data_IF_179121847992
#
_entry.id   IF_179121847992
#
_cell.length_a   1.000
_cell.length_b   1.000
_cell.length_c   1.000
_cell.angle_alpha   90.00
_cell.angle_beta   90.00
_cell.angle_gamma   90.00
#
_symmetry.space_group_name_H-M   'P 1'
#
loop_
_entity.id
_entity.type
_entity.pdbx_description
1 polymer ?
#
# COMPACT_ATOMS: atom_id res chain seq x y z
N UNK A 1 -57.57 -2.16 46.17
CA UNK A 1 -56.41 -1.59 45.73
C UNK A 1 -55.47 -2.55 45.12
N UNK A 2 -56.09 -2.00 43.51
CA UNK A 2 -55.75 -3.19 42.45
C UNK A 2 -54.69 -2.63 41.63
N UNK A 3 -53.71 -1.63 42.01
CA UNK A 3 -52.91 -0.88 41.07
C UNK A 3 -51.31 -1.31 41.05
N UNK A 4 -50.75 -2.27 42.02
CA UNK A 4 -49.56 -2.48 42.65
C UNK A 4 -49.10 -3.79 42.06
N UNK A 5 -49.94 -4.98 41.83
CA UNK A 5 -49.33 -6.47 41.37
C UNK A 5 -49.35 -6.47 39.80
N UNK A 6 -49.47 -5.24 39.10
CA UNK A 6 -48.82 -5.60 37.74
C UNK A 6 -48.00 -4.64 37.40
N UNK A 7 -47.88 -3.62 37.93
CA UNK A 7 -46.47 -2.91 37.88
C UNK A 7 -44.96 -4.21 38.08
N UNK A 8 -44.99 -4.92 39.03
CA UNK A 8 -43.99 -5.49 39.12
C UNK A 8 -43.55 -7.41 38.53
N UNK A 9 -44.83 -7.53 37.60
CA UNK A 9 -44.52 -8.37 36.69
C UNK A 9 -44.30 -7.87 35.62
N UNK A 10 -43.88 -7.00 35.01
CA UNK A 10 -43.65 -6.25 33.94
C UNK A 10 -41.88 -5.42 33.91
N UNK A 11 -41.64 -5.69 35.01
CA UNK A 11 -40.30 -4.85 34.62
C UNK A 11 -39.54 -6.70 34.80
N UNK A 12 -40.45 -7.61 35.05
CA UNK A 12 -38.96 -9.03 35.13
C UNK A 12 -38.68 -9.50 33.59
N UNK A 13 -39.81 -9.11 32.64
CA UNK A 13 -39.56 -9.40 31.18
C UNK A 13 -38.35 -8.90 30.18
N UNK A 14 -37.73 -7.55 30.67
CA UNK A 14 -36.85 -6.87 29.71
C UNK A 14 -35.67 -7.00 30.02
N UNK A 15 -34.72 -7.89 30.75
CA UNK A 15 -33.78 -8.43 30.86
C UNK A 15 -33.32 -9.66 29.96
N UNK A 16 -33.80 -10.70 29.29
CA UNK A 16 -33.30 -10.99 28.44
C UNK A 16 -32.15 -10.42 27.32
N UNK A 17 -31.41 -9.85 27.57
CA UNK A 17 -30.99 -8.78 26.72
C UNK A 17 -29.81 -10.20 25.81
N UNK A 18 -30.17 -9.67 24.32
CA UNK A 18 -29.37 -10.32 23.42
C UNK A 18 -27.58 -10.20 23.63
N UNK A 19 -27.14 -11.44 23.67
CA UNK A 19 -25.96 -11.33 24.51
C UNK A 19 -25.00 -10.84 22.94
N UNK A 20 -24.05 -10.04 23.49
CA UNK A 20 -23.43 -9.50 22.21
C UNK A 20 -22.67 -10.32 21.37
N UNK A 21 -23.67 -10.38 20.71
CA UNK A 21 -23.02 -10.93 19.21
C UNK A 21 -21.49 -10.92 18.86
N UNK A 22 -20.29 -11.76 19.55
CA UNK A 22 -18.53 -11.02 19.24
C UNK A 22 -18.58 -12.18 17.97
N UNK A 23 -17.89 -11.52 17.16
CA UNK A 23 -17.20 -12.05 15.70
C UNK A 23 -16.04 -12.94 16.76
N UNK A 24 -15.74 -13.92 16.07
CA UNK A 24 -15.10 -14.84 16.43
C UNK A 24 -13.66 -14.93 15.76
N UNK A 25 -13.77 -14.07 14.88
CA UNK A 25 -12.47 -14.17 13.65
C UNK A 25 -12.05 -12.68 13.88
N UNK A 26 -10.45 -12.16 14.23
CA UNK A 26 -9.98 -11.05 14.20
C UNK A 26 -10.31 -10.02 12.90
N UNK A 27 -10.54 -8.52 13.20
CA UNK A 27 -10.15 -7.55 12.38
C UNK A 27 -10.35 -6.23 12.81
N UNK A 28 -10.08 -5.27 12.21
CA UNK A 28 -9.80 -3.66 12.96
C UNK A 28 -11.07 -3.42 12.34
N UNK A 29 -11.81 -2.43 13.19
CA UNK A 29 -12.69 -1.67 12.79
C UNK A 29 -12.67 -0.44 12.75
N UNK A 30 -11.11 -0.01 12.01
CA UNK A 30 -10.92 1.40 11.24
C UNK A 30 -9.84 0.79 10.12
N UNK A 31 -9.83 1.57 9.00
CA UNK A 31 -8.99 1.18 7.59
C UNK A 31 -7.10 1.17 8.02
N UNK A 32 -6.63 0.69 7.14
CA UNK A 32 -5.48 0.61 7.45
C UNK A 32 -4.55 2.05 7.43
N UNK A 33 -5.30 3.18 6.27
CA UNK A 33 -5.00 4.47 6.70
C UNK A 33 -4.67 4.70 7.78
N UNK A 34 -5.84 4.69 8.75
CA UNK A 34 -5.51 5.41 9.88
C UNK A 34 -4.46 4.89 11.09
N UNK A 35 -4.26 3.83 10.39
CA UNK A 35 -2.99 2.93 11.45
C UNK A 35 -1.81 3.75 10.46
N UNK A 36 -1.66 3.98 9.24
CA UNK A 36 -0.33 4.49 8.56
C UNK A 36 -0.25 5.83 9.25
N UNK A 37 -1.48 6.95 9.69
CA UNK A 37 -1.27 7.86 10.16
C UNK A 37 -0.60 8.06 11.65
N UNK A 38 -1.07 7.02 12.22
CA UNK A 38 -0.37 6.35 13.65
C UNK A 38 1.01 6.33 13.79
N UNK A 39 1.31 5.13 12.18
CA UNK A 39 2.73 5.28 12.70
C UNK A 39 3.85 6.17 11.87
N UNK A 40 3.15 7.14 10.84
CA UNK A 40 4.04 8.38 10.43
C UNK A 40 4.13 9.06 11.69
N UNK A 41 2.80 9.02 12.63
CA UNK A 41 3.17 10.10 13.75
C UNK A 41 4.20 9.64 15.16
N UNK A 42 4.42 8.29 15.16
CA UNK A 42 5.64 7.65 15.67
C UNK A 42 7.11 7.93 15.06
N UNK A 43 7.02 7.89 14.33
CA UNK A 43 8.16 7.71 13.20
C UNK A 43 8.81 9.19 13.06
N UNK A 44 7.91 10.03 12.95
CA UNK A 44 8.21 11.61 12.75
C UNK A 44 8.62 12.21 14.26
N UNK A 45 7.86 11.68 15.19
CA UNK A 45 8.57 12.23 16.36
C UNK A 45 9.79 12.04 17.16
N UNK A 46 9.46 10.57 17.54
CA UNK A 46 10.59 9.52 18.32
C UNK A 46 11.16 8.59 17.33
N UNK A 47 11.12 8.50 16.10
CA UNK A 47 11.32 7.63 15.03
C UNK A 47 11.56 6.12 15.36
N UNK A 48 12.38 5.36 16.14
CA UNK A 48 12.15 4.50 16.00
C UNK A 48 11.99 3.51 17.39
N UNK A 49 11.82 4.94 18.78
CA UNK A 49 11.84 4.68 20.32
C UNK A 49 10.48 4.71 20.50
N UNK A 50 10.00 4.28 21.93
CA UNK A 50 8.74 4.12 21.97
C UNK A 50 8.27 5.16 22.39
N UNK A 51 6.73 5.23 22.47
CA UNK A 51 5.67 6.55 22.92
C UNK A 51 4.59 6.50 23.69
N UNK A 52 3.59 6.89 24.50
CA UNK A 52 2.80 6.34 25.68
C UNK A 52 1.63 6.65 24.86
N UNK A 53 0.63 6.55 25.34
CA UNK A 53 -0.92 7.04 24.89
C UNK A 53 -1.25 8.63 24.66
N UNK A 54 -0.83 9.16 25.65
CA UNK A 54 -1.00 10.76 25.91
C UNK A 54 0.00 11.79 24.92
N UNK A 55 1.41 10.64 24.37
CA UNK A 55 1.99 11.58 23.15
C UNK A 55 1.37 11.33 22.00
N UNK A 56 1.16 9.57 22.01
CA UNK A 56 0.80 9.66 20.69
C UNK A 56 -0.50 9.98 20.09
N UNK A 57 -1.77 10.45 21.42
CA UNK A 57 -2.69 11.06 20.99
C UNK A 57 -2.37 12.69 21.22
N UNK A 58 -1.52 13.55 21.69
CA UNK A 58 -0.90 14.83 21.07
C UNK A 58 -0.78 14.51 20.01
N UNK A 59 -0.12 14.09 19.06
CA UNK A 59 0.76 14.37 17.79
C UNK A 59 -0.10 14.19 16.66
N UNK A 60 -1.31 13.35 16.69
CA UNK A 60 -2.45 12.96 16.12
C UNK A 60 -3.60 13.62 16.50
N UNK A 61 -3.61 14.73 16.89
CA UNK A 61 -4.74 15.95 17.88
C UNK A 61 -5.58 15.25 18.07
N UNK A 62 -5.79 14.21 19.02
CA UNK A 62 -7.13 13.21 19.84
C UNK A 62 -6.87 13.54 21.40
N UNK A 63 -7.68 13.40 21.74
CA UNK A 63 -7.66 12.58 23.29
C UNK A 63 -6.88 11.52 23.47
N UNK A 64 -6.29 10.93 24.29
CA UNK A 64 -6.10 9.44 24.85
C UNK A 64 -6.94 8.45 25.25
N UNK A 65 -8.12 9.67 25.85
CA UNK A 65 -8.93 8.60 26.62
C UNK A 65 -10.75 8.80 25.35
N UNK A 66 -10.59 9.04 24.24
CA UNK A 66 -11.21 8.64 23.11
C UNK A 66 -11.12 7.96 22.97
N UNK A 67 -12.19 7.08 22.60
CA UNK A 67 -12.68 5.58 22.24
C UNK A 67 -12.17 5.43 20.73
N UNK A 68 -12.34 6.52 19.99
CA UNK A 68 -12.03 6.34 18.37
C UNK A 68 -9.98 6.23 18.68
N UNK A 69 -9.26 6.87 19.51
CA UNK A 69 -7.79 6.61 19.29
C UNK A 69 -8.05 5.63 19.82
N UNK A 70 -8.35 5.11 20.58
CA UNK A 70 -8.24 3.25 21.49
C UNK A 70 -8.45 2.43 20.20
N UNK A 71 -9.83 2.67 19.25
CA UNK A 71 -10.21 2.03 17.99
C UNK A 71 -8.62 1.45 17.01
N UNK A 72 -8.57 3.23 16.83
CA UNK A 72 -7.16 3.24 16.20
C UNK A 72 -5.89 2.67 16.18
N UNK A 73 -5.89 2.80 17.91
CA UNK A 73 -4.68 2.01 18.19
C UNK A 73 -4.76 0.45 18.16
N UNK A 74 -5.74 -0.06 18.41
CA UNK A 74 -6.28 -1.76 17.87
C UNK A 74 -5.94 -2.12 16.99
N UNK A 75 -6.33 -0.85 16.04
CA UNK A 75 -6.35 -1.44 14.78
C UNK A 75 -5.09 -1.39 14.30
N UNK A 76 -4.00 -0.57 14.47
CA UNK A 76 -2.71 -0.56 14.24
C UNK A 76 -2.06 -2.03 14.18
N UNK A 77 -2.40 -2.31 16.03
CA UNK A 77 -1.94 -3.85 15.97
C UNK A 77 -2.17 -4.90 15.61
N UNK A 78 -3.84 -4.86 15.00
CA UNK A 78 -3.81 -5.67 14.15
C UNK A 78 -3.22 -5.67 13.20
N UNK A 79 -3.19 -4.93 12.03
CA UNK A 79 -2.46 -4.53 10.69
C UNK A 79 -0.79 -4.62 11.27
N UNK A 80 -0.37 -5.06 12.33
CA UNK A 80 1.17 -5.14 13.05
C UNK A 80 1.85 -3.94 12.00
N UNK A 81 1.26 -3.17 12.42
CA UNK A 81 2.37 -2.05 12.24
C UNK A 81 2.50 -1.34 13.53
N UNK A 82 1.87 -1.51 14.59
CA UNK A 82 2.22 -1.19 15.54
C UNK A 82 2.53 -2.45 16.64
N UNK A 83 3.25 -2.69 17.65
CA UNK A 83 3.24 -3.16 18.41
C UNK A 83 3.62 -2.58 20.06
N UNK A 84 4.26 -3.63 21.21
CA UNK A 84 3.90 -2.94 22.34
C UNK A 84 2.59 -3.48 23.08
N UNK A 85 2.75 -3.12 24.41
CA UNK A 85 1.76 -3.45 25.46
C UNK A 85 1.64 -2.07 26.07
N UNK A 86 -0.02 -2.76 26.53
CA UNK A 86 -0.31 -1.56 27.50
C UNK A 86 -0.83 -0.30 26.87
N UNK A 87 -0.32 0.90 27.67
CA UNK A 87 -0.30 2.15 27.40
C UNK A 87 1.15 2.89 26.64
N UNK A 88 2.26 1.60 25.77
CA UNK A 88 3.27 1.88 25.59
C UNK A 88 3.14 1.39 23.57
N UNK A 89 3.65 2.08 22.73
CA UNK A 89 3.64 2.07 21.34
C UNK A 89 4.92 2.26 21.03
N UNK A 90 5.20 1.84 20.26
CA UNK A 90 6.48 1.92 19.01
C UNK A 90 6.11 1.16 17.50
N UNK A 91 6.66 1.34 16.02
CA UNK A 91 6.93 0.94 15.28
C UNK A 91 7.58 -1.03 15.19
N UNK A 92 6.02 -1.48 15.08
CA UNK A 92 7.27 -3.09 14.58
C UNK A 92 7.97 -2.68 13.14
N UNK A 93 9.09 -4.00 13.00
CA UNK A 93 9.65 -3.78 11.72
C UNK A 93 8.67 -3.89 10.70
N UNK A 94 7.56 -4.38 10.70
CA UNK A 94 6.45 -4.14 9.34
C UNK A 94 6.36 -2.63 9.02
N UNK A 95 5.71 -2.27 10.74
CA UNK A 95 5.63 -0.80 10.60
C UNK A 95 6.51 0.11 10.10
N UNK A 96 7.58 0.23 10.21
CA UNK A 96 8.88 0.94 9.94
C UNK A 96 9.17 0.82 8.20
N UNK A 97 8.59 -0.42 7.87
CA UNK A 97 8.57 -0.88 6.23
C UNK A 97 7.53 -0.17 5.49
N UNK A 98 6.25 0.33 6.19
CA UNK A 98 4.95 0.89 5.96
C UNK A 98 5.44 2.26 5.81
N UNK A 99 5.95 3.21 6.62
CA UNK A 99 6.62 4.41 6.39
C UNK A 99 7.82 4.84 5.78
N UNK A 100 8.54 3.76 5.67
CA UNK A 100 9.27 4.10 4.17
C UNK A 100 8.70 4.03 3.07
N UNK A 101 8.93 5.25 2.29
CA UNK A 101 8.71 5.43 0.73
C UNK A 101 9.19 4.08 -0.41
N UNK A 102 10.21 3.59 0.26
CA UNK A 102 10.68 2.94 -1.03
C UNK A 102 9.95 0.75 -1.13
N UNK A 103 9.54 0.85 0.72
CA UNK A 103 9.11 -0.36 0.97
C UNK A 103 7.63 -0.46 1.14
N UNK A 104 6.62 0.50 1.41
CA UNK A 104 5.44 1.14 1.48
C UNK A 104 4.71 0.46 0.84
N UNK A 105 4.70 0.31 -1.00
CA UNK A 105 3.87 -0.94 -0.86
C UNK A 105 3.76 -2.67 -1.00
N UNK A 106 4.57 -2.55 -0.79
CA UNK A 106 4.95 -4.21 -0.26
C UNK A 106 4.39 -4.55 1.16
N UNK A 107 5.15 -3.51 2.26
CA UNK A 107 4.87 -3.47 3.43
C UNK A 107 3.09 -3.17 3.81
N UNK A 108 2.66 -2.49 3.10
CA UNK A 108 1.25 -2.04 3.17
C UNK A 108 -0.01 -3.42 2.86
N UNK A 109 0.75 -4.43 1.65
CA UNK A 109 0.02 -5.08 1.42
C UNK A 109 0.30 -6.39 2.58
N UNK A 110 1.59 -6.54 2.68
CA UNK A 110 2.00 -7.65 4.46
C UNK A 110 1.30 -7.41 5.42
N UNK A 111 0.91 -5.83 5.62
CA UNK A 111 0.05 -5.29 6.73
C UNK A 111 -1.88 -6.02 6.64
N UNK A 112 -1.96 -5.62 5.08
CA UNK A 112 -3.39 -5.90 4.90
C UNK A 112 -4.15 -7.59 4.96
N UNK A 113 -2.63 -8.59 4.71
CA UNK A 113 -2.39 -9.88 4.95
C UNK A 113 -2.35 -9.96 6.21
N UNK A 114 -1.80 -9.64 7.28
CA UNK A 114 -1.61 -9.62 8.45
C UNK A 114 -3.14 -9.95 9.03
N UNK A 115 -4.20 -9.71 8.40
CA UNK A 115 -5.00 -9.60 9.18
C UNK A 115 -6.06 -10.80 8.73
N UNK A 116 -6.52 -11.50 9.69
CA UNK A 116 -6.97 -13.01 10.01
C UNK A 116 -8.30 -13.16 8.65
N UNK A 117 -8.90 -11.89 8.90
CA UNK A 117 -10.27 -11.78 7.92
C UNK A 117 -9.91 -11.48 6.58
N UNK A 118 -9.17 -10.54 6.86
CA UNK A 118 -8.63 -10.46 5.31
C UNK A 118 -7.83 -11.33 4.38
N UNK A 119 -7.07 -11.99 4.87
CA UNK A 119 -6.20 -13.31 4.73
C UNK A 119 -7.13 -14.22 3.86
N UNK A 120 -8.19 -14.59 4.98
CA UNK A 120 -9.45 -15.63 4.74
C UNK A 120 -10.23 -14.86 3.19
N UNK A 121 -10.50 -14.02 3.13
CA UNK A 121 -11.45 -13.51 2.24
C UNK A 121 -10.69 -13.34 0.80
N UNK A 122 -8.89 -13.16 0.93
CA UNK A 122 -8.37 -13.14 -0.29
C UNK A 122 -8.15 -14.35 -0.84
N UNK A 123 -7.60 -15.81 0.47
CA UNK A 123 -7.64 -16.76 -0.01
C UNK A 123 -8.75 -17.60 -1.15
N UNK A 124 -9.97 -17.12 -0.28
CA UNK A 124 -11.22 -17.34 -0.94
C UNK A 124 -11.60 -16.77 -2.30
N UNK A 125 -11.07 -15.58 -3.13
CA UNK A 125 -11.30 -14.88 -4.15
C UNK A 125 -10.18 -14.41 -4.62
N UNK A 126 -8.44 -14.93 -4.44
CA UNK A 126 -7.53 -15.24 -5.13
C UNK A 126 -7.75 -15.45 -6.57
N UNK A 127 -7.50 -15.11 -7.40
CA UNK A 127 -7.51 -15.15 -8.81
C UNK A 127 -9.12 -15.00 -9.58
N UNK A 128 -10.12 -14.40 -9.05
CA UNK A 128 -11.55 -14.64 -9.24
C UNK A 128 -11.74 -13.58 -9.11
N UNK A 129 -13.03 -13.00 -9.04
CA UNK A 129 -14.10 -11.77 -8.99
C UNK A 129 -14.34 -11.91 -7.70
N UNK A 130 -14.49 -10.47 -6.78
CA UNK A 130 -14.66 -10.27 -5.40
C UNK A 130 -16.63 -10.22 -5.81
N UNK A 131 -17.52 -10.98 -5.07
CA UNK A 131 -18.90 -10.63 -4.75
C UNK A 131 -19.37 -9.17 -4.58
N UNK A 132 -20.76 -8.78 -4.87
CA UNK A 132 -21.24 -7.77 -4.68
C UNK A 132 -21.25 -7.61 -3.09
N UNK A 133 -21.67 -6.38 -2.84
CA UNK A 133 -21.29 -6.02 -1.65
C UNK A 133 -22.06 -6.74 -0.25
N UNK A 134 -23.25 -7.45 -0.83
CA UNK A 134 -24.44 -7.87 -0.14
C UNK A 134 -23.87 -9.60 -0.03
N UNK A 135 -23.22 -10.03 -0.40
CA UNK A 135 -22.67 -11.07 -0.54
C UNK A 135 -21.05 -11.12 0.13
N UNK A 136 -20.70 -10.14 -0.44
CA UNK A 136 -19.01 -10.35 0.73
C UNK A 136 -19.72 -10.59 2.31
N UNK A 137 -20.44 -9.49 2.80
CA UNK A 137 -21.00 -9.12 3.93
C UNK A 137 -21.34 -10.54 5.08
N UNK A 138 -22.58 -11.77 3.72
CA UNK A 138 -22.44 -12.47 4.19
C UNK A 138 -21.72 -13.58 3.99
N UNK A 139 -20.49 -14.14 3.20
CA UNK A 139 -19.43 -14.46 3.07
C UNK A 139 -18.50 -14.02 4.88
N UNK A 140 -18.55 -12.89 4.79
CA UNK A 140 -17.74 -12.25 5.85
C UNK A 140 -18.41 -12.47 7.25
N UNK A 141 -19.92 -13.00 7.38
CA UNK A 141 -20.34 -13.37 8.29
C UNK A 141 -20.20 -15.32 8.74
N UNK A 142 -19.84 -15.81 7.71
CA UNK A 142 -19.29 -16.99 7.33
C UNK A 142 -18.17 -17.79 7.54
N UNK A 143 -17.51 -16.51 7.79
CA UNK A 143 -15.92 -16.30 7.99
C UNK A 143 -15.83 -16.43 9.43
N UNK A 144 -16.70 -15.92 10.35
CA UNK A 144 -16.95 -15.89 11.72
C UNK A 144 -16.82 -14.14 12.73
N UNK A 145 -17.21 -12.98 11.46
CA UNK A 145 -17.66 -11.61 11.78
C UNK A 145 -19.21 -11.88 12.30
N UNK A 146 -19.67 -11.47 13.00
CA UNK A 146 -20.90 -10.99 13.81
C UNK A 146 -21.77 -10.25 12.76
N UNK A 147 -22.95 -10.90 12.77
CA UNK A 147 -24.03 -10.07 11.98
C UNK A 147 -24.00 -8.50 12.67
N UNK A 148 -24.25 -8.30 13.48
CA UNK A 148 -24.44 -6.42 13.85
C UNK A 148 -23.30 -5.84 12.69
N UNK A 149 -21.63 -6.58 12.68
CA UNK A 149 -20.89 -6.16 12.18
C UNK A 149 -20.37 -6.11 11.15
N UNK A 150 -20.77 -7.02 10.33
CA UNK A 150 -20.57 -7.41 8.80
C UNK A 150 -20.22 -6.19 7.82
N UNK A 151 -21.53 -5.04 7.63
CA UNK A 151 -21.34 -4.11 7.01
C UNK A 151 -19.35 -3.23 7.28
N UNK A 152 -19.40 -2.83 8.62
CA UNK A 152 -18.45 -2.21 9.16
C UNK A 152 -16.81 -3.20 8.13
N UNK A 153 -16.93 -4.14 8.46
CA UNK A 153 -15.91 -5.32 8.21
C UNK A 153 -15.44 -4.79 7.24
N UNK A 154 -17.07 -5.12 6.00
CA UNK A 154 -16.85 -5.07 4.67
C UNK A 154 -16.37 -3.66 4.10
N UNK A 155 -16.79 -2.40 5.07
CA UNK A 155 -15.98 -1.06 4.62
C UNK A 155 -14.70 -0.90 4.92
N UNK A 156 -14.30 -1.31 6.18
CA UNK A 156 -13.12 -1.46 6.73
C UNK A 156 -11.88 -2.34 5.88
N UNK A 157 -12.73 -3.62 5.55
CA UNK A 157 -12.04 -4.13 4.26
C UNK A 157 -11.71 -3.32 3.00
N UNK A 158 -12.77 -2.79 2.27
CA UNK A 158 -12.45 -2.38 0.86
C UNK A 158 -11.63 -1.40 0.79
N UNK A 159 -11.86 -0.11 2.18
CA UNK A 159 -11.16 1.20 2.18
C UNK A 159 -9.15 0.54 2.67
N UNK A 160 -9.21 -0.64 3.04
CA UNK A 160 -7.82 -0.90 3.64
C UNK A 160 -7.03 -1.81 2.43
N UNK A 161 -8.00 -2.62 1.46
CA UNK A 161 -7.73 -3.21 0.30
C UNK A 161 -7.64 -2.19 -0.66
N UNK A 162 -7.85 -1.02 -0.64
CA UNK A 162 -7.44 0.10 -1.77
C UNK A 162 -6.23 0.95 -1.13
N UNK A 163 -5.85 1.24 0.37
CA UNK A 163 -5.06 1.78 0.65
C UNK A 163 -4.05 0.86 0.14
N UNK A 164 -4.16 -1.01 -0.07
CA UNK A 164 -2.94 -1.54 0.49
C UNK A 164 -2.78 -2.10 -1.30
N UNK A 165 -3.47 -1.18 -2.20
CA UNK A 165 -3.06 -1.09 -3.80
C UNK A 165 -3.99 -2.36 -4.18
N UNK A 166 -4.35 -3.17 -3.88
CA UNK A 166 -4.81 -4.68 -4.06
C UNK A 166 -6.06 -4.12 -5.17
N UNK A 167 -6.44 -3.19 -5.42
CA UNK A 167 -7.79 -2.50 -6.41
C UNK A 167 -7.20 -2.11 -7.28
N UNK A 168 -5.92 -2.09 -7.59
CA UNK A 168 -5.39 -0.83 -8.67
C UNK A 168 -5.80 -1.41 -10.28
N UNK A 169 -6.17 -2.91 -9.96
CA UNK A 169 -6.60 -3.90 -11.29
C UNK A 169 -8.31 -3.62 -11.79
N UNK A 170 -8.85 -3.14 -10.90
CA UNK A 170 -10.32 -2.39 -10.61
C UNK A 170 -11.05 -2.95 -9.42
N UNK A 171 -12.09 -2.16 -8.87
CA UNK A 171 -12.61 -3.20 -7.63
C UNK A 171 -13.25 -4.38 -7.26
N UNK A 172 -12.92 -5.20 -8.94
CA UNK A 172 -14.11 -6.81 -8.88
C UNK A 172 -13.11 -7.52 -8.50
N UNK A 173 -11.26 -6.91 -8.58
CA UNK A 173 -10.34 -7.88 -8.33
C UNK A 173 -9.62 -7.97 -7.20
N UNK A 174 -9.06 -8.72 -6.27
CA UNK A 174 -8.42 -8.63 -5.26
C UNK A 174 -7.27 -9.06 -6.01
N UNK A 175 -5.96 -8.56 -6.25
CA UNK A 175 -4.82 -8.85 -6.83
C UNK A 175 -3.76 -7.98 -5.92
N UNK A 176 -2.47 -9.00 -5.59
CA UNK A 176 -1.79 -9.08 -4.79
C UNK A 176 -0.69 -7.45 -5.62
N UNK A 177 -0.25 -6.78 -5.12
CA UNK A 177 -0.01 -5.58 -5.88
C UNK A 177 1.93 -6.30 -6.44
N UNK A 178 1.72 -5.92 -7.55
CA UNK A 178 3.29 -6.01 -7.83
C UNK A 178 4.10 -4.77 -7.09
N UNK A 179 5.57 -5.28 -6.92
CA UNK A 179 6.39 -4.72 -6.15
C UNK A 179 7.74 -4.94 -6.70
N UNK A 180 8.28 -3.30 -7.67
CA UNK A 180 9.35 -3.48 -8.28
C UNK A 180 10.19 -3.56 -7.39
N UNK A 181 11.34 -4.30 -6.97
CA UNK A 181 12.65 -4.62 -5.85
C UNK A 181 13.74 -3.22 -6.83
N UNK A 182 13.29 -2.36 -5.43
CA UNK A 182 14.67 -1.70 -6.07
C UNK A 182 15.82 -2.12 -4.76
N UNK A 183 16.49 -2.58 -5.16
CA UNK A 183 17.95 -3.25 -3.82
C UNK A 183 18.12 -1.92 -3.27
N UNK A 184 17.96 -2.06 -2.03
CA UNK A 184 18.66 -1.37 -0.91
C UNK A 184 20.08 -1.60 -0.97
N UNK A 185 21.12 0.05 -1.90
CA UNK A 185 21.99 0.11 -1.89
C UNK A 185 23.06 0.27 -0.65
N UNK A 186 23.32 -0.42 0.84
CA UNK A 186 23.79 -0.08 1.84
C UNK A 186 24.98 0.87 1.25
N UNK A 187 25.08 2.10 1.93
CA UNK A 187 25.79 2.86 1.89
C UNK A 187 27.62 2.04 1.55
N UNK A 188 28.28 2.79 0.90
CA UNK A 188 29.26 2.25 0.81
C UNK A 188 30.28 2.42 1.84
N UNK A 189 31.04 1.22 2.20
CA UNK A 189 32.00 1.01 2.92
C UNK A 189 33.00 -0.15 2.23
N UNK A 190 34.16 -0.34 2.04
CA UNK A 190 34.97 -1.01 1.01
C UNK A 190 34.89 -2.53 1.55
N UNK A 191 34.70 -3.51 0.59
CA UNK A 191 35.96 -4.49 -0.18
C UNK A 191 35.43 -5.55 -0.54
N UNK A 192 36.04 -5.64 -1.92
CA UNK A 192 36.72 -6.77 -2.87
C UNK A 192 35.87 -7.87 -3.32
N UNK A 193 35.47 -7.66 -4.38
CA UNK A 193 35.35 -9.00 -5.10
C UNK A 193 35.95 -10.17 -5.20
N UNK A 194 35.32 -11.56 -5.01
CA UNK A 194 35.67 -12.25 -6.23
C UNK A 194 33.79 -13.01 -6.84
N UNK A 195 33.97 -12.91 -8.14
CA UNK A 195 32.79 -13.64 -8.59
C UNK A 195 33.64 -14.77 -9.13
N UNK A 196 32.60 -16.01 -9.14
CA UNK A 196 31.29 -15.99 -9.50
C UNK A 196 30.56 -17.28 -9.58
N UNK A 197 28.91 -17.69 -9.18
CA UNK A 197 28.34 -18.82 -9.47
C UNK A 197 27.25 -18.53 -9.64
N UNK A 198 26.81 -19.88 -10.62
CA UNK A 198 25.31 -19.22 -11.82
C UNK A 198 23.67 -19.59 -11.33
N UNK A 199 23.00 -18.73 -11.48
CA UNK A 199 21.94 -19.29 -11.64
C UNK A 199 20.61 -18.27 -10.68
N UNK A 200 19.45 -18.22 -11.13
CA UNK A 200 18.82 -18.02 -12.68
C UNK A 200 17.15 -17.17 -12.52
N UNK A 201 16.93 -16.96 -13.71
CA UNK A 201 15.61 -16.53 -14.04
C UNK A 201 14.81 -15.26 -13.25
N UNK A 202 14.32 -14.29 -13.25
CA UNK A 202 13.67 -13.62 -15.00
C UNK A 202 13.13 -12.39 -14.79
N UNK A 203 13.67 -11.58 -15.63
CA UNK A 203 12.86 -10.63 -16.54
C UNK A 203 13.73 -10.60 -17.45
N UNK A 204 13.05 -10.22 -19.24
CA UNK A 204 14.61 -10.78 -20.22
C UNK A 204 14.87 -9.42 -20.20
N UNK A 205 16.25 -9.30 -20.39
CA UNK A 205 17.24 -8.14 -19.74
C UNK A 205 16.84 -7.20 -21.58
N UNK A 206 16.65 -6.05 -21.50
CA UNK A 206 16.32 -4.93 -22.24
C UNK A 206 17.66 -5.13 -23.24
N UNK A 207 17.35 -5.34 -24.65
CA UNK A 207 18.37 -6.15 -25.88
C UNK A 207 19.78 -5.34 -25.74
N UNK A 208 20.73 -5.75 -25.60
CA UNK A 208 22.04 -4.91 -25.37
C UNK A 208 22.45 -3.59 -25.99
N UNK A 209 21.57 -3.59 -27.44
CA UNK A 209 22.05 -2.16 -28.05
C UNK A 209 21.16 -1.50 -27.59
N UNK A 210 19.58 -1.87 -27.02
CA UNK A 210 18.97 -0.61 -25.98
C UNK A 210 19.80 -0.46 -24.87
N UNK A 211 20.48 -1.57 -24.37
CA UNK A 211 20.90 -0.91 -23.08
C UNK A 211 21.39 0.17 -23.22
N UNK A 212 23.04 -0.08 -24.11
CA UNK A 212 23.85 0.72 -24.77
C UNK A 212 23.31 2.18 -25.35
N UNK A 213 22.69 1.68 -25.87
CA UNK A 213 22.11 3.03 -26.54
C UNK A 213 21.45 3.97 -25.35
N UNK A 214 20.92 3.38 -24.84
CA UNK A 214 20.33 4.57 -23.22
C UNK A 214 21.53 4.97 -22.26
N UNK A 215 22.72 3.72 -22.53
CA UNK A 215 23.80 4.39 -21.42
C UNK A 215 24.29 5.74 -22.05
N UNK A 216 24.28 5.58 -23.73
CA UNK A 216 25.11 6.94 -24.22
C UNK A 216 24.02 8.24 -24.30
N UNK A 217 23.23 8.16 -23.50
CA UNK A 217 22.68 9.56 -23.37
C UNK A 217 23.28 10.73 -22.61
N UNK A 218 23.53 11.44 -22.92
CA UNK A 218 23.81 12.68 -21.47
C UNK A 218 22.86 12.72 -20.83
N UNK A 219 24.10 13.30 -19.40
CA UNK A 219 22.96 13.95 -17.89
C UNK A 219 21.96 15.09 -18.87
N UNK A 220 21.15 14.82 -17.94
CA UNK A 220 19.84 15.80 -18.14
C UNK A 220 20.97 17.13 -18.03
N UNK A 221 20.30 18.50 -18.66
CA UNK A 221 20.63 20.06 -18.46
C UNK A 221 22.43 20.00 -18.98
N UNK A 222 22.95 19.18 -19.76
CA UNK A 222 24.21 18.92 -20.61
C UNK A 222 23.51 19.43 -21.65
N UNK A 223 25.01 20.53 -22.38
CA UNK A 223 24.94 20.81 -23.47
C UNK A 223 25.14 19.89 -24.27
N UNK A 224 24.13 19.27 -25.19
CA UNK A 224 24.09 18.22 -26.44
C UNK A 224 23.63 19.11 -27.86
N UNK A 225 24.70 18.72 -28.31
CA UNK A 225 24.58 19.66 -29.69
C UNK A 225 23.69 18.68 -30.79
N UNK A 226 22.85 19.70 -31.36
CA UNK A 226 21.96 19.22 -32.17
C UNK A 226 22.50 18.22 -33.22
N UNK A 227 23.81 18.43 -33.66
CA UNK A 227 24.15 17.09 -35.03
C UNK A 227 24.57 16.14 -34.22
N UNK A 228 25.06 15.98 -32.52
CA UNK A 228 24.59 14.91 -31.65
C UNK A 228 23.62 14.22 -31.52
N UNK A 229 22.27 15.00 -31.06
CA UNK A 229 21.04 14.21 -31.11
C UNK A 229 20.66 13.98 -32.53
N UNK A 230 20.92 14.39 -33.49
CA UNK A 230 20.43 13.28 -34.50
C UNK A 230 21.20 12.15 -34.91
N UNK A 231 22.45 12.69 -34.90
CA UNK A 231 23.34 10.67 -34.89
C UNK A 231 22.67 10.28 -33.83
N UNK A 232 22.75 10.65 -32.47
CA UNK A 232 22.07 9.37 -31.48
C UNK A 232 20.49 8.84 -31.92
N UNK A 233 19.79 9.50 -32.36
CA UNK A 233 18.37 9.38 -32.96
C UNK A 233 18.51 8.36 -34.02
N UNK A 234 19.55 8.77 -35.01
CA UNK A 234 19.72 7.87 -36.17
C UNK A 234 20.21 6.51 -35.84
N UNK A 235 21.41 6.63 -35.00
CA UNK A 235 21.48 5.09 -34.71
C UNK A 235 20.67 4.28 -33.70
N UNK A 236 19.62 4.93 -32.89
CA UNK A 236 18.39 4.67 -32.22
C UNK A 236 17.64 3.77 -33.40
N UNK A 237 17.25 4.02 -34.46
CA UNK A 237 16.27 3.74 -35.37
C UNK A 237 17.01 3.06 -36.31
N UNK A 238 18.51 2.87 -36.53
CA UNK A 238 18.83 1.43 -37.04
C UNK A 238 18.62 0.38 -36.21
N UNK A 239 18.78 0.63 -35.00
CA UNK A 239 18.72 -0.58 -34.06
C UNK A 239 17.55 -1.13 -33.60
N UNK A 240 16.64 -0.11 -34.13
CA UNK A 240 15.13 -0.78 -34.22
C UNK A 240 14.61 -1.88 -35.00
N UNK A 241 15.14 -1.17 -36.58
CA UNK A 241 15.18 -1.66 -37.69
C UNK A 241 16.07 -3.24 -37.79
N UNK A 242 17.29 -2.80 -36.81
CA UNK A 242 17.97 -4.44 -36.82
C UNK A 242 17.09 -5.50 -35.74
N UNK A 243 16.27 -4.98 -34.98
CA UNK A 243 15.83 -5.93 -33.96
C UNK A 243 14.42 -5.85 -33.60
N UNK A 244 13.78 -5.14 -34.44
CA UNK A 244 11.86 -5.21 -34.71
C UNK A 244 11.71 -5.50 -36.37
N UNK A 245 10.94 -6.31 -36.17
CA UNK A 245 10.06 -6.61 -37.84
C UNK A 245 9.47 -5.51 -37.93
N UNK A 246 9.31 -5.00 -39.50
CA UNK A 246 8.14 -3.63 -39.44
C UNK A 246 9.15 -3.26 -40.81
N UNK A 247 7.31 -2.34 -41.87
CA UNK A 247 7.68 -1.90 -42.88
C UNK A 247 7.88 -0.31 -42.98
N UNK A 248 8.89 0.10 -43.33
CA UNK A 248 8.71 1.93 -42.79
C UNK A 248 10.24 2.34 -42.38
N UNK A 249 10.85 2.96 -43.54
CA UNK A 249 12.57 3.23 -42.97
C UNK A 249 12.04 4.49 -42.10
N UNK A 250 12.95 4.95 -41.00
CA UNK A 250 12.68 5.77 -40.24
C UNK A 250 13.59 7.31 -39.99
N UNK A 251 13.42 8.45 -41.24
CA UNK A 251 14.19 9.67 -41.45
C UNK A 251 14.24 10.63 -40.25
N UNK A 252 15.20 11.17 -39.96
CA UNK A 252 15.49 11.82 -38.64
C UNK A 252 16.29 13.05 -39.17
N UNK A 253 15.24 14.37 -39.33
CA UNK A 253 15.72 15.77 -39.93
C UNK A 253 16.15 16.83 -38.86
N UNK A 254 16.96 17.66 -39.32
CA UNK A 254 16.91 19.22 -38.21
C UNK A 254 15.93 19.66 -38.71
N UNK A 255 14.59 20.40 -37.74
CA UNK A 255 14.41 21.08 -38.16
C UNK A 255 15.18 22.70 -38.01
N UNK A 256 15.26 24.22 -38.68
CA UNK A 256 16.12 24.67 -38.21
C UNK A 256 15.10 25.83 -37.37
N UNK A 257 15.14 25.90 -36.89
CA UNK A 257 14.32 27.18 -35.58
C UNK A 257 14.31 28.50 -36.36
N UNK A 258 12.88 28.54 -36.80
CA UNK A 258 12.73 29.74 -37.41
C UNK A 258 12.98 30.81 -36.26
N UNK A 259 14.06 31.77 -36.21
CA UNK A 259 13.37 32.90 -35.04
C UNK A 259 12.78 34.04 -35.49
N UNK A 260 12.03 33.98 -34.31
CA UNK A 260 11.36 35.15 -34.70
C UNK A 260 11.58 36.40 -34.62
N UNK A 261 10.83 37.35 -35.56
CA UNK A 261 11.81 39.07 -35.24
C UNK A 261 11.53 39.72 -34.19
N UNK A 262 13.00 39.98 -33.80
CA UNK A 262 12.85 41.17 -32.25
C UNK A 262 11.91 42.34 -32.64
N UNK A 263 11.29 42.67 -31.35
CA UNK A 263 10.51 44.01 -31.46
C UNK A 263 11.43 44.77 -31.64
N UNK A 264 11.46 45.84 -32.66
CA UNK A 264 11.56 47.23 -33.06
C UNK A 264 11.35 48.11 -31.54
N UNK A 265 12.29 48.90 -31.37
CA UNK A 265 12.17 49.92 -30.17
C UNK A 265 11.64 50.94 -30.31
#
# INVERSE_FOLDING_TARGET
>A
MDGQKEAVANAATKSAGHARQRSTIGFPYTDLKSAIELADAIHSQVGLRDCDDDQLAAWTKQSSKSSTFRVQVYAARTFRVLEGDGSNHRLSELGRAVVDPKQAREAKARAFLAVPLYKAVYEKYRGGVLPPAAALSRDMVALGVSEKQKDRARLVFERSAEEAGFFEHGKQRLVMPGVAYQPDVPGENGSERPEPEKGGGGEPPLHPFIQGLLQTLPKPETEWAATARVKWLQTAANIFDLIYKGDGGIKIETAMAQRSPRPSE
#
